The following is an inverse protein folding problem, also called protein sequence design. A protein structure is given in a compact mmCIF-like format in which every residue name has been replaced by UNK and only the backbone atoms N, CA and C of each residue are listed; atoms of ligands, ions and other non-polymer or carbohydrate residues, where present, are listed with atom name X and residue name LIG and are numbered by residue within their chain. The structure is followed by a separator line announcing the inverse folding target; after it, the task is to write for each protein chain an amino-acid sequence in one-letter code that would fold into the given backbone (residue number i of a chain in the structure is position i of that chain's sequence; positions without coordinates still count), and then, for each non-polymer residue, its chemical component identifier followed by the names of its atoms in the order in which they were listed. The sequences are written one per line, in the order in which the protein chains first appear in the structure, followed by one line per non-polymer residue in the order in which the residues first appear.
data_IF_487273012279
#
_entry.id   IF_487273012279
#
_cell.length_a   1.000
_cell.length_b   1.000
_cell.length_c   1.000
_cell.angle_alpha   90.00
_cell.angle_beta   90.00
_cell.angle_gamma   90.00
#
_symmetry.space_group_name_H-M   'P 1'
#
loop_
_entity.id
_entity.type
_entity.pdbx_description
1 polymer ?
#
# COMPACT_ATOMS: atom_id res chain seq x y z
N UNK A 1 -5.11 -53.54 3.49
CA UNK A 1 -4.47 -54.71 2.09
C UNK A 1 -3.69 -55.59 3.52
N UNK A 2 -3.66 -56.86 3.07
CA UNK A 2 -3.40 -57.77 4.38
C UNK A 2 -1.75 -57.75 4.01
N UNK A 3 -0.48 -57.03 2.98
CA UNK A 3 0.48 -56.35 2.73
C UNK A 3 0.92 -55.50 4.12
N UNK A 4 -0.10 -54.53 4.48
CA UNK A 4 0.36 -53.99 5.38
C UNK A 4 0.85 -53.92 6.93
N UNK A 5 -0.04 -54.92 7.01
CA UNK A 5 0.18 -56.30 8.30
C UNK A 5 1.68 -56.81 8.34
N UNK A 6 2.32 -57.36 7.47
CA UNK A 6 3.47 -57.66 7.65
C UNK A 6 5.07 -56.69 7.14
N UNK A 7 4.56 -55.72 6.54
CA UNK A 7 5.93 -54.80 6.89
C UNK A 7 5.83 -53.97 8.17
N UNK A 8 7.64 -54.28 8.49
CA UNK A 8 7.77 -52.97 9.78
C UNK A 8 8.35 -51.39 9.27
N UNK A 9 7.64 -50.87 9.60
CA UNK A 9 8.11 -49.41 9.20
C UNK A 9 9.68 -48.81 10.33
N UNK A 10 9.93 -48.58 9.07
CA UNK A 10 11.67 -48.27 9.86
C UNK A 10 11.65 -47.10 10.65
N UNK A 11 12.48 -46.59 11.60
CA UNK A 11 12.59 -45.41 12.29
C UNK A 11 13.06 -44.54 11.73
N UNK A 12 14.01 -44.96 10.54
CA UNK A 12 15.15 -44.15 9.81
C UNK A 12 14.95 -44.31 8.48
N UNK A 13 14.70 -42.94 7.23
CA UNK A 13 14.91 -43.28 5.85
C UNK A 13 15.49 -42.94 4.97
N UNK A 14 16.24 -42.75 4.64
CA UNK A 14 17.40 -41.78 3.51
C UNK A 14 16.66 -42.07 2.30
N UNK A 15 15.54 -40.66 1.54
CA UNK A 15 15.53 -40.66 0.73
C UNK A 15 16.77 -40.11 -0.50
N UNK A 16 16.72 -41.34 -1.48
CA UNK A 16 17.73 -41.23 -2.23
C UNK A 16 16.98 -41.13 -3.85
N UNK A 17 18.12 -40.75 -4.66
CA UNK A 17 17.00 -40.37 -6.27
C UNK A 17 17.38 -42.54 -6.61
N UNK A 18 17.82 -42.99 -6.20
CA UNK A 18 17.95 -45.07 -6.36
C UNK A 18 17.01 -45.14 -4.80
N UNK A 19 15.65 -45.66 -5.69
CA UNK A 19 14.84 -46.08 -4.38
C UNK A 19 14.91 -47.63 -4.39
N UNK A 20 14.96 -48.20 -3.12
CA UNK A 20 14.99 -49.65 -3.26
C UNK A 20 14.01 -50.17 -3.84
N UNK A 21 14.55 -52.04 -4.57
CA UNK A 21 13.66 -52.46 -5.51
C UNK A 21 12.16 -53.20 -4.20
N UNK A 22 12.36 -52.89 -2.83
CA UNK A 22 11.16 -53.70 -1.71
C UNK A 22 11.08 -52.54 -1.52
N UNK A 23 9.05 -52.67 -1.26
CA UNK A 23 8.17 -51.92 -0.64
C UNK A 23 8.47 -51.83 1.22
N UNK A 24 8.86 -50.48 0.83
CA UNK A 24 9.01 -50.06 2.15
C UNK A 24 7.51 -49.36 2.84
N UNK A 25 7.23 -48.95 4.04
CA UNK A 25 5.95 -48.64 4.91
C UNK A 25 6.40 -47.37 5.74
N UNK A 26 5.84 -46.34 5.31
CA UNK A 26 6.59 -45.20 5.98
C UNK A 26 5.16 -44.63 6.77
N UNK A 27 5.55 -44.44 8.64
CA UNK A 27 4.52 -43.62 8.90
C UNK A 27 4.93 -42.39 10.05
N UNK A 28 4.28 -41.90 10.21
CA UNK A 28 4.44 -40.84 11.54
C UNK A 28 5.69 -40.90 12.58
N UNK A 29 6.08 -42.18 12.91
CA UNK A 29 6.98 -42.14 13.60
C UNK A 29 8.51 -42.50 12.71
N UNK A 30 8.38 -42.59 11.26
CA UNK A 30 9.38 -42.78 10.33
C UNK A 30 10.36 -41.51 9.76
N UNK A 31 11.22 -41.43 10.50
CA UNK A 31 12.46 -40.36 10.51
C UNK A 31 12.73 -40.39 9.00
N UNK A 32 12.17 -39.02 7.96
CA UNK A 32 12.72 -39.38 6.56
C UNK A 32 13.32 -38.05 6.19
N UNK A 33 15.02 -38.54 5.99
CA UNK A 33 16.20 -37.92 5.61
C UNK A 33 16.26 -37.06 3.93
N UNK A 34 15.92 -36.02 3.30
CA UNK A 34 16.10 -35.63 2.38
C UNK A 34 17.29 -34.87 1.71
N UNK A 35 17.81 -35.26 1.52
CA UNK A 35 19.51 -34.92 1.05
C UNK A 35 20.18 -34.78 -0.54
N UNK A 36 20.91 -34.23 -1.08
CA UNK A 36 21.18 -34.30 -2.25
C UNK A 36 19.92 -34.73 -3.35
N UNK A 37 19.17 -34.46 -3.44
CA UNK A 37 17.70 -34.79 -4.37
C UNK A 37 17.15 -33.63 -4.31
N UNK A 38 16.18 -33.80 -5.65
CA UNK A 38 15.03 -32.72 -5.98
C UNK A 38 13.94 -33.61 -6.27
N UNK A 39 12.42 -33.00 -5.14
CA UNK A 39 11.14 -34.02 -5.37
C UNK A 39 10.30 -33.10 -6.14
N UNK A 40 9.27 -33.84 -6.26
CA UNK A 40 7.76 -32.83 -6.81
C UNK A 40 7.36 -32.37 -5.16
N UNK A 41 6.77 -31.19 -5.28
CA UNK A 41 6.01 -30.43 -4.51
C UNK A 41 5.14 -31.33 -4.10
N UNK A 42 4.27 -32.26 -4.73
CA UNK A 42 3.35 -33.20 -4.19
C UNK A 42 3.89 -34.26 -3.34
N UNK A 43 5.04 -35.18 -3.50
CA UNK A 43 5.37 -35.91 -2.92
C UNK A 43 6.28 -35.15 -1.45
N UNK A 44 7.07 -34.36 -1.61
CA UNK A 44 7.20 -33.39 -0.35
C UNK A 44 5.95 -33.35 0.70
N UNK A 45 4.67 -32.96 -0.05
CA UNK A 45 3.96 -32.45 0.81
C UNK A 45 3.11 -33.91 1.41
N UNK A 46 3.25 -34.66 1.04
CA UNK A 46 2.87 -36.05 1.36
C UNK A 46 3.81 -36.16 2.62
N UNK A 47 5.09 -36.23 2.54
CA UNK A 47 5.91 -36.90 3.28
C UNK A 47 5.87 -35.62 4.49
N UNK A 48 5.91 -33.87 4.71
CA UNK A 48 5.90 -33.57 5.20
C UNK A 48 3.94 -34.27 6.18
N UNK A 49 3.33 -34.53 5.87
CA UNK A 49 2.02 -34.91 6.36
C UNK A 49 2.19 -36.02 7.10
N UNK A 50 2.88 -37.24 6.33
CA UNK A 50 3.08 -38.65 6.89
C UNK A 50 3.90 -39.30 7.78
N UNK A 51 5.39 -38.62 7.70
CA UNK A 51 6.34 -38.80 8.13
C UNK A 51 6.99 -37.64 9.06
N UNK A 52 8.27 -37.77 9.63
CA UNK A 52 8.81 -36.63 10.37
C UNK A 52 9.79 -36.35 8.90
N UNK A 53 10.54 -35.45 8.99
CA UNK A 53 11.49 -34.83 7.92
C UNK A 53 12.34 -33.74 8.28
N UNK A 54 13.67 -34.48 7.81
CA UNK A 54 14.99 -33.56 8.15
C UNK A 54 15.20 -33.61 6.73
N UNK A 55 15.57 -31.79 6.33
CA UNK A 55 16.24 -31.43 5.71
C UNK A 55 17.62 -31.38 5.88
N UNK A 56 18.54 -31.90 4.75
CA UNK A 56 19.83 -31.67 5.08
C UNK A 56 20.57 -30.53 3.92
N UNK A 57 21.84 -31.00 3.27
CA UNK A 57 22.35 -30.41 1.76
C UNK A 57 21.81 -30.71 1.08
N UNK A 58 21.63 -29.54 -0.18
CA UNK A 58 21.28 -29.67 -1.40
C UNK A 58 20.26 -30.48 -1.91
N UNK A 59 18.74 -29.75 -0.91
CA UNK A 59 17.22 -30.16 -1.31
C UNK A 59 16.72 -29.33 -2.24
N UNK A 60 15.79 -29.37 -2.88
CA UNK A 60 15.07 -28.64 -3.71
C UNK A 60 13.49 -29.17 -4.15
N UNK A 61 12.88 -28.63 -4.07
CA UNK A 61 11.31 -29.12 -4.92
C UNK A 61 11.21 -28.47 -6.16
N UNK A 62 10.10 -29.34 -6.90
CA UNK A 62 9.68 -28.78 -8.51
C UNK A 62 8.46 -29.58 -8.68
N UNK A 63 7.54 -28.93 -9.62
CA UNK A 63 6.99 -28.70 -10.33
C UNK A 63 6.46 -30.58 -10.19
N UNK A 64 5.00 -31.11 -9.36
CA UNK A 64 4.66 -32.10 -10.10
C UNK A 64 3.83 -32.49 -11.49
N UNK A 65 4.70 -33.44 -12.37
CA UNK A 65 4.35 -34.13 -13.51
C UNK A 65 4.06 -35.69 -13.74
N UNK A 66 2.42 -35.54 -13.54
CA UNK A 66 2.04 -36.85 -13.84
C UNK A 66 3.37 -38.50 -15.03
N UNK A 67 3.80 -37.45 -15.69
CA UNK A 67 4.83 -38.02 -16.59
C UNK A 67 6.29 -38.34 -16.50
N UNK A 68 6.40 -37.81 -14.87
CA UNK A 68 7.93 -38.15 -14.97
C UNK A 68 8.00 -38.46 -13.41
N UNK A 69 9.27 -38.94 -13.22
CA UNK A 69 10.09 -39.36 -12.19
C UNK A 69 10.12 -38.16 -11.21
N UNK A 70 9.12 -38.55 -9.61
CA UNK A 70 9.34 -37.16 -8.77
C UNK A 70 10.25 -37.27 -8.42
N UNK A 71 11.16 -38.28 -7.85
CA UNK A 71 12.47 -38.14 -7.39
C UNK A 71 13.92 -37.96 -8.63
N UNK A 72 14.65 -36.78 -7.92
CA UNK A 72 15.99 -37.01 -8.75
C UNK A 72 17.06 -36.55 -8.45
N UNK A 73 18.12 -36.75 -8.60
CA UNK A 73 19.62 -36.15 -8.07
C UNK A 73 19.59 -34.80 -8.04
N UNK A 74 20.07 -33.95 -7.18
CA UNK A 74 20.14 -32.61 -6.94
C UNK A 74 21.42 -32.31 -8.21
N UNK A 75 20.58 -31.14 -8.83
CA UNK A 75 21.91 -30.31 -9.93
C UNK A 75 21.79 -30.74 -11.18
N UNK A 76 20.48 -31.64 -11.40
CA UNK A 76 20.02 -31.69 -12.68
C UNK A 76 18.42 -30.66 -12.63
N UNK A 77 18.42 -29.41 -12.07
CA UNK A 77 17.56 -28.53 -11.49
C UNK A 77 16.85 -27.87 -12.76
N UNK A 78 15.96 -28.50 -12.84
CA UNK A 78 14.75 -27.78 -13.72
C UNK A 78 14.83 -26.48 -13.40
N UNK A 79 15.17 -25.21 -14.23
CA UNK A 79 14.99 -23.82 -14.13
C UNK A 79 13.42 -23.76 -14.37
N UNK A 80 12.46 -24.57 -13.88
CA UNK A 80 11.55 -24.12 -14.61
C UNK A 80 10.57 -24.30 -13.43
N UNK A 81 10.15 -22.37 -13.15
CA UNK A 81 9.16 -21.92 -12.09
C UNK A 81 8.16 -22.82 -12.49
N UNK A 82 7.80 -23.28 -10.77
CA UNK A 82 6.05 -23.86 -10.50
C UNK A 82 5.49 -23.05 -9.42
N UNK A 83 4.19 -23.00 -9.39
CA UNK A 83 3.24 -23.19 -8.60
C UNK A 83 2.64 -23.79 -7.08
N UNK A 84 3.89 -22.96 -6.20
CA UNK A 84 3.16 -23.08 -4.83
C UNK A 84 1.83 -22.83 -4.20
N UNK A 85 1.13 -23.94 -4.27
CA UNK A 85 -0.15 -23.43 -3.94
C UNK A 85 -1.14 -24.61 -2.68
N UNK A 86 -1.66 -23.94 -2.36
CA UNK A 86 -2.57 -24.66 -0.93
C UNK A 86 -3.73 -23.73 -0.26
N UNK A 87 -4.93 -24.17 -0.53
CA UNK A 87 -6.01 -23.92 0.43
C UNK A 87 -6.77 -24.31 1.70
N UNK A 88 -6.47 -25.42 2.29
CA UNK A 88 -6.87 -26.31 2.99
C UNK A 88 -5.64 -26.38 4.43
N UNK A 89 -6.14 -26.81 5.60
CA UNK A 89 -5.16 -26.71 6.59
C UNK A 89 -4.28 -27.89 6.83
N UNK A 90 -3.11 -27.30 7.17
CA UNK A 90 -2.30 -28.23 7.18
C UNK A 90 -2.02 -29.30 8.67
N UNK A 91 -2.02 -30.30 8.66
CA UNK A 91 -2.19 -30.78 10.21
C UNK A 91 -0.84 -30.86 11.18
N UNK A 92 -1.29 -30.95 12.58
CA UNK A 92 0.26 -30.69 13.22
C UNK A 92 1.69 -31.13 12.56
N UNK A 93 1.54 -32.69 12.20
CA UNK A 93 2.89 -33.35 12.19
C UNK A 93 3.98 -32.68 11.20
N UNK A 94 2.86 -31.86 10.06
CA UNK A 94 3.52 -31.01 8.61
C UNK A 94 4.32 -29.67 9.32
N UNK A 95 3.40 -28.87 10.26
CA UNK A 95 3.97 -27.76 10.83
C UNK A 95 5.73 -28.06 11.62
N UNK A 96 5.17 -29.09 12.44
CA UNK A 96 6.79 -29.46 13.14
C UNK A 96 7.20 -29.82 12.31
N UNK A 97 7.18 -30.56 11.27
CA UNK A 97 8.65 -30.85 10.26
C UNK A 97 8.94 -29.17 9.71
N UNK A 98 8.25 -28.41 9.43
CA UNK A 98 8.48 -26.67 9.12
C UNK A 98 9.28 -26.16 9.99
N UNK A 99 8.62 -26.49 11.11
CA UNK A 99 9.57 -25.55 12.60
C UNK A 99 10.87 -25.97 12.47
N UNK A 100 11.05 -27.55 12.43
CA UNK A 100 12.19 -28.35 12.40
C UNK A 100 13.12 -27.62 11.40
N UNK A 101 13.12 -27.24 10.18
CA UNK A 101 13.44 -26.97 9.01
C UNK A 101 14.96 -25.53 9.02
N UNK A 102 15.78 -25.71 8.74
CA UNK A 102 16.43 -24.47 8.42
C UNK A 102 15.74 -23.99 7.62
N UNK A 103 16.61 -22.30 7.93
CA UNK A 103 16.01 -21.06 7.20
C UNK A 103 16.57 -21.43 6.06
N UNK A 104 16.49 -21.13 4.81
CA UNK A 104 16.98 -21.64 3.48
C UNK A 104 17.46 -22.90 3.06
N UNK A 105 17.33 -23.75 3.54
CA UNK A 105 17.34 -24.84 3.50
C UNK A 105 16.69 -25.54 2.04
N UNK A 106 15.49 -25.64 1.72
CA UNK A 106 15.33 -26.09 0.66
C UNK A 106 15.18 -25.13 -0.83
N UNK A 107 15.54 -25.10 -1.77
CA UNK A 107 15.53 -24.74 -3.39
C UNK A 107 14.66 -25.23 -4.48
N UNK A 108 14.28 -23.84 -4.63
CA UNK A 108 12.73 -23.92 -5.03
C UNK A 108 13.23 -22.66 -6.51
N UNK A 109 12.15 -22.89 -7.46
CA UNK A 109 12.54 -21.74 -8.47
C UNK A 109 10.68 -21.82 -8.50
N UNK A 110 10.03 -20.70 -8.24
CA UNK A 110 8.99 -20.20 -8.21
C UNK A 110 8.31 -19.15 -8.85
N UNK A 111 6.86 -19.49 -9.56
CA UNK A 111 6.57 -19.01 -10.67
C UNK A 111 5.26 -17.95 -9.50
N UNK A 112 4.35 -18.69 -8.24
CA UNK A 112 3.46 -18.85 -8.20
C UNK A 112 3.35 -19.33 -6.30
N UNK A 113 2.95 -17.94 -5.90
CA UNK A 113 2.92 -18.97 -4.00
C UNK A 113 1.61 -18.02 -3.33
N UNK A 114 0.54 -19.30 -3.75
CA UNK A 114 -1.06 -18.67 -2.92
C UNK A 114 -0.92 -19.81 -2.03
N UNK A 115 -0.98 -19.09 -1.05
CA UNK A 115 -1.29 -19.61 0.60
C UNK A 115 -2.22 -19.16 1.18
N UNK A 116 -3.52 -19.71 1.60
CA UNK A 116 -4.90 -19.32 2.16
C UNK A 116 -5.08 -20.05 3.55
N UNK A 117 -5.06 -19.16 4.44
CA UNK A 117 -5.43 -19.46 5.85
C UNK A 117 -4.73 -21.09 6.65
N UNK A 118 -3.82 -21.17 6.20
CA UNK A 118 -2.69 -22.13 6.64
C UNK A 118 -1.17 -21.99 7.08
N UNK A 119 -1.01 -22.58 8.21
CA UNK A 119 0.46 -22.76 8.76
C UNK A 119 1.40 -23.25 7.66
N UNK A 120 1.48 -23.65 6.44
CA UNK A 120 2.48 -23.62 5.64
C UNK A 120 2.78 -21.97 5.36
N UNK A 121 2.20 -20.59 5.28
CA UNK A 121 3.23 -20.00 5.04
C UNK A 121 4.40 -19.43 5.87
N UNK A 122 4.55 -20.30 6.99
CA UNK A 122 5.29 -21.13 7.77
C UNK A 122 6.84 -21.44 7.02
N UNK A 123 6.46 -22.29 5.73
CA UNK A 123 8.00 -22.28 4.79
C UNK A 123 8.63 -21.26 4.34
N UNK A 124 7.86 -20.02 3.93
CA UNK A 124 8.60 -19.17 3.25
C UNK A 124 9.56 -19.02 3.75
N UNK A 125 10.38 -19.10 4.83
CA UNK A 125 11.88 -18.48 5.66
C UNK A 125 12.53 -19.83 5.08
N UNK A 126 12.13 -20.79 4.93
CA UNK A 126 12.70 -22.16 4.79
C UNK A 126 13.21 -22.46 3.07
N UNK A 127 12.26 -21.59 2.50
CA UNK A 127 12.55 -21.28 0.92
C UNK A 127 14.06 -20.84 0.42
N UNK A 128 15.08 -21.27 -0.35
CA UNK A 128 15.82 -20.55 -0.49
C UNK A 128 15.56 -20.28 -1.67
N UNK A 129 15.19 -18.75 -2.12
CA UNK A 129 14.43 -17.88 -3.06
C UNK A 129 15.92 -17.27 -3.49
N UNK A 130 16.09 -17.24 -4.91
CA UNK A 130 17.17 -16.37 -5.30
C UNK A 130 17.14 -14.89 -5.38
N UNK A 131 17.86 -14.15 -5.29
CA UNK A 131 17.28 -12.48 -5.74
C UNK A 131 17.15 -12.11 -7.10
N UNK A 132 17.25 -12.62 -7.99
CA UNK A 132 16.80 -13.05 -9.47
C UNK A 132 15.62 -13.50 -9.62
N UNK A 133 15.29 -13.88 -8.62
CA UNK A 133 13.73 -15.03 -9.12
C UNK A 133 13.13 -13.98 -9.68
N UNK A 134 12.40 -14.20 -10.55
CA UNK A 134 10.72 -13.25 -10.65
C UNK A 134 9.76 -14.11 -10.20
N UNK A 135 8.94 -13.94 -9.46
CA UNK A 135 7.30 -13.97 -9.02
C UNK A 135 6.66 -13.79 -9.51
N UNK A 136 5.53 -13.81 -10.07
CA UNK A 136 4.82 -13.43 -10.72
C UNK A 136 3.20 -12.96 -9.80
N UNK A 137 3.08 -13.98 -8.69
CA UNK A 137 1.85 -13.53 -7.97
C UNK A 137 2.88 -14.15 -6.44
N UNK A 138 2.74 -13.27 -5.47
CA UNK A 138 2.69 -13.89 -4.12
C UNK A 138 1.45 -13.29 -3.09
N UNK A 139 0.55 -14.17 -3.04
CA UNK A 139 -0.53 -14.33 -2.47
C UNK A 139 -0.84 -14.79 -1.05
N UNK A 140 -0.89 -13.80 0.10
CA UNK A 140 -0.62 -14.71 1.57
C UNK A 140 -2.00 -14.60 2.38
N UNK A 141 -2.73 -14.89 2.40
CA UNK A 141 -4.11 -14.69 3.35
C UNK A 141 -4.13 -15.51 4.79
N UNK A 142 -4.62 -15.06 6.33
CA UNK A 142 -4.16 -15.17 7.10
C UNK A 142 -4.86 -15.05 8.61
N UNK A 143 -6.31 -15.37 8.66
CA UNK A 143 -7.34 -14.85 9.78
C UNK A 143 -6.78 -15.02 11.17
N UNK A 144 -6.08 -15.67 11.38
CA UNK A 144 -5.48 -16.78 12.63
C UNK A 144 -4.37 -16.12 12.69
N UNK A 145 -3.61 -15.99 13.89
CA UNK A 145 -2.23 -15.60 14.18
C UNK A 145 -1.15 -16.99 14.16
N UNK A 146 -1.48 -17.71 14.75
CA UNK A 146 -1.06 -19.20 14.41
C UNK A 146 -0.30 -19.51 13.30
N UNK A 147 -1.34 -19.29 11.80
CA UNK A 147 -0.46 -19.37 10.25
C UNK A 147 0.31 -18.88 10.31
N UNK A 148 0.67 -17.73 10.79
CA UNK A 148 2.11 -16.46 10.94
C UNK A 148 2.99 -16.67 11.98
N UNK A 149 2.74 -17.24 13.07
CA UNK A 149 3.61 -16.78 14.13
C UNK A 149 4.94 -17.42 13.82
N UNK A 150 5.52 -18.86 13.51
CA UNK A 150 6.50 -18.47 13.21
C UNK A 150 7.43 -17.88 12.09
N UNK A 151 6.72 -17.33 11.17
CA UNK A 151 7.33 -16.55 10.21
C UNK A 151 7.39 -14.79 10.92
N UNK A 152 6.57 -14.48 11.75
CA UNK A 152 6.79 -13.72 12.12
C UNK A 152 7.80 -13.25 13.77
N UNK A 153 8.14 -14.87 14.38
CA UNK A 153 9.05 -15.00 14.82
C UNK A 153 10.30 -14.87 14.31
N UNK A 154 10.64 -15.04 13.12
CA UNK A 154 11.72 -14.85 12.64
C UNK A 154 12.93 -13.87 13.12
N UNK A 155 14.03 -13.89 13.21
CA UNK A 155 14.78 -12.95 13.72
C UNK A 155 15.54 -12.32 11.86
N UNK A 156 15.72 -13.14 11.29
CA UNK A 156 16.60 -12.41 10.43
C UNK A 156 15.47 -12.44 9.00
N UNK A 157 15.50 -11.41 8.18
CA UNK A 157 14.42 -11.53 7.27
C UNK A 157 15.16 -12.77 5.68
N UNK A 158 14.08 -12.99 5.05
CA UNK A 158 14.16 -14.11 4.11
C UNK A 158 13.88 -13.52 2.61
N UNK A 159 14.49 -13.67 1.77
CA UNK A 159 14.28 -13.30 0.52
C UNK A 159 12.73 -13.75 0.11
N UNK A 160 12.55 -12.66 -1.01
CA UNK A 160 11.10 -13.61 -2.09
C UNK A 160 11.37 -13.11 -3.44
N UNK A 161 12.63 -12.64 -4.11
CA UNK A 161 12.80 -12.08 -5.33
C UNK A 161 12.39 -10.71 -5.77
N UNK A 162 11.97 -10.67 -7.15
CA UNK A 162 11.46 -9.90 -7.86
C UNK A 162 10.06 -10.57 -7.50
N UNK A 163 8.66 -9.26 -7.29
CA UNK A 163 7.54 -9.82 -7.59
C UNK A 163 6.71 -8.93 -8.00
N UNK A 164 6.24 -9.53 -8.78
CA UNK A 164 4.91 -8.43 -9.92
C UNK A 164 4.02 -8.32 -9.16
N UNK A 165 3.19 -8.80 -8.39
CA UNK A 165 2.32 -9.09 -7.82
C UNK A 165 2.33 -9.54 -6.01
N UNK A 166 1.88 -8.66 -5.27
CA UNK A 166 2.01 -9.18 -3.75
C UNK A 166 0.76 -8.72 -3.35
N UNK A 167 0.31 -9.56 -2.65
CA UNK A 167 -1.07 -8.79 -2.12
C UNK A 167 -1.18 -10.53 -0.48
N UNK A 168 -0.68 -9.29 0.39
CA UNK A 168 -0.73 -9.91 2.36
C UNK A 168 -2.18 -9.36 2.54
N UNK A 169 -2.88 -10.16 3.02
CA UNK A 169 -4.50 -10.13 3.51
C UNK A 169 -4.77 -10.55 5.38
N UNK A 170 -4.53 -10.08 5.94
CA UNK A 170 -5.26 -9.77 7.46
C UNK A 170 -3.88 -10.37 8.58
N UNK A 171 -3.44 -11.12 9.34
CA UNK A 171 -2.65 -11.18 10.12
C UNK A 171 -1.40 -11.82 9.01
N UNK A 172 -1.16 -12.12 7.69
CA UNK A 172 -0.33 -12.26 6.59
C UNK A 172 0.16 -10.54 6.35
N UNK A 173 0.04 -9.71 6.37
CA UNK A 173 0.05 -8.34 6.23
C UNK A 173 1.27 -8.15 7.21
N UNK A 174 1.62 -8.33 8.67
CA UNK A 174 2.78 -8.25 9.14
C UNK A 174 3.74 -9.27 8.68
N UNK A 175 3.46 -10.46 7.78
CA UNK A 175 4.87 -10.86 6.80
C UNK A 175 5.87 -10.08 6.32
N UNK A 176 5.19 -8.73 6.11
CA UNK A 176 5.95 -7.94 5.07
C UNK A 176 7.03 -7.32 5.89
N UNK A 177 6.82 -7.32 7.31
CA UNK A 177 8.23 -6.97 7.88
C UNK A 177 9.12 -8.38 8.30
N UNK A 178 9.12 -9.07 7.42
CA UNK A 178 10.55 -10.61 7.79
C UNK A 178 10.97 -10.21 6.23
N UNK A 179 10.60 -9.38 4.85
CA UNK A 179 11.11 -9.84 4.09
C UNK A 179 12.23 -8.89 3.95
N UNK A 180 13.77 -9.76 3.18
CA UNK A 180 14.56 -8.58 3.25
C UNK A 180 13.91 -7.86 1.84
N UNK A 181 14.68 -6.03 2.35
CA UNK A 181 14.48 -5.24 1.25
C UNK A 181 15.51 -5.37 -0.25
N UNK A 182 16.45 -6.09 0.08
CA UNK A 182 17.82 -6.33 -0.61
C UNK A 182 17.42 -6.87 -1.89
N UNK A 183 17.27 -6.55 -3.12
CA UNK A 183 17.17 -6.80 -3.90
C UNK A 183 15.44 -7.15 -4.12
N UNK A 184 14.68 -6.82 -3.60
CA UNK A 184 13.07 -7.04 -3.69
C UNK A 184 12.90 -5.72 -4.42
N UNK A 185 11.98 -6.45 -5.64
CA UNK A 185 11.43 -4.87 -6.80
C UNK A 185 9.97 -5.77 -6.70
N UNK A 186 9.28 -4.80 -6.21
CA UNK A 186 7.83 -4.91 -6.29
C UNK A 186 6.88 -4.48 -7.39
N UNK A 187 6.11 -4.96 -8.20
CA UNK A 187 5.02 -3.63 -9.30
C UNK A 187 3.77 -3.31 -8.69
N UNK A 188 3.60 -4.15 -7.64
CA UNK A 188 2.29 -4.17 -7.39
C UNK A 188 1.85 -5.04 -5.63
N UNK A 189 2.29 -4.07 -4.48
CA UNK A 189 2.16 -4.37 -3.45
C UNK A 189 0.66 -3.99 -2.75
N UNK A 190 -0.18 -4.84 -2.10
CA UNK A 190 -1.49 -4.81 -1.58
C UNK A 190 -1.00 -5.23 -0.64
N UNK A 191 -1.66 -4.51 0.54
CA UNK A 191 -1.96 -4.66 2.17
C UNK A 191 -3.38 -4.68 2.45
N UNK A 192 -4.06 -5.59 2.70
CA UNK A 192 -5.41 -5.72 3.57
C UNK A 192 -5.81 -6.39 5.22
N UNK A 193 -6.00 -5.16 6.15
CA UNK A 193 -6.41 -5.53 7.45
C UNK A 193 -7.45 -4.95 7.37
N UNK A 194 -8.56 -6.14 8.43
CA UNK A 194 -9.82 -5.40 9.17
C UNK A 194 -10.20 -5.00 9.97
N UNK A 195 -9.08 -5.90 10.94
CA UNK A 195 -8.72 -5.80 12.82
C UNK A 195 -7.03 -5.03 12.69
N UNK A 196 -7.52 -4.52 13.82
CA UNK A 196 -5.83 -3.90 14.30
C UNK A 196 -4.94 -5.20 14.63
N UNK A 197 -5.88 -6.38 15.16
CA UNK A 197 -4.64 -7.29 15.65
C UNK A 197 -4.04 -7.95 14.24
N UNK A 198 -4.46 -7.85 13.39
CA UNK A 198 -4.07 -8.62 11.74
C UNK A 198 -2.85 -7.64 11.57
N UNK A 199 -2.35 -6.50 12.41
CA UNK A 199 -1.30 -5.30 11.73
C UNK A 199 0.08 -5.24 13.35
N UNK A 200 -0.60 -5.79 14.74
CA UNK A 200 -0.23 -5.18 15.48
C UNK A 200 1.00 -5.62 15.71
N UNK A 201 1.48 -6.82 14.92
CA UNK A 201 2.99 -7.07 14.77
C UNK A 201 3.97 -5.78 14.27
N UNK A 202 3.60 -5.39 12.83
CA UNK A 202 3.64 -4.13 12.25
C UNK A 202 4.23 -2.97 13.07
N UNK A 203 3.04 -2.51 14.09
CA UNK A 203 3.07 -1.52 14.42
C UNK A 203 3.65 -0.94 15.60
N UNK A 204 4.12 -2.67 16.04
CA UNK A 204 4.75 -2.71 17.37
C UNK A 204 6.76 -2.43 16.96
N UNK A 205 6.65 -2.50 15.90
CA UNK A 205 8.94 -2.06 15.43
C UNK A 205 8.71 -1.16 16.27
N UNK A 206 10.00 -0.77 16.98
CA UNK A 206 10.37 0.39 17.01
C UNK A 206 11.16 1.24 15.71
N UNK A 207 11.99 0.47 15.32
CA UNK A 207 12.54 0.58 13.99
C UNK A 207 11.44 0.98 12.56
N UNK A 208 11.87 1.62 11.77
CA UNK A 208 10.97 1.35 10.39
C UNK A 208 11.77 0.22 9.84
N UNK A 209 11.13 -0.58 8.57
CA UNK A 209 11.74 -1.17 7.85
C UNK A 209 11.24 -0.47 6.29
N UNK A 210 11.97 -0.95 5.32
CA UNK A 210 12.08 -0.49 3.75
C UNK A 210 11.18 -2.20 3.26
N UNK A 211 10.71 -1.72 2.17
CA UNK A 211 9.48 -3.02 1.15
C UNK A 211 10.69 -2.98 -0.04
N UNK A 212 12.07 -2.25 -0.44
CA UNK A 212 12.81 -1.70 -1.63
C UNK A 212 11.89 -0.78 -2.18
N UNK A 213 11.93 -0.89 -3.86
CA UNK A 213 11.52 -0.52 -4.56
C UNK A 213 9.66 -1.13 -4.97
N UNK A 214 9.02 -0.44 -5.46
CA UNK A 214 7.95 -0.07 -5.50
C UNK A 214 7.03 0.45 -6.45
N UNK A 215 6.23 -0.24 -7.39
CA UNK A 215 6.22 0.76 -8.40
C UNK A 215 4.60 0.92 -8.03
N UNK A 216 3.56 0.10 -7.48
CA UNK A 216 2.43 0.85 -6.60
C UNK A 216 2.09 -0.03 -5.75
N UNK A 217 1.80 1.31 -4.34
CA UNK A 217 1.01 0.27 -3.07
C UNK A 217 -0.27 0.62 -2.59
N UNK A 218 -0.98 -0.36 -2.35
CA UNK A 218 -2.29 0.09 -1.97
C UNK A 218 -2.76 -0.75 -0.56
N UNK A 219 -2.85 0.44 0.29
CA UNK A 219 -3.13 0.03 1.45
C UNK A 219 -4.67 0.12 2.08
N UNK A 220 -5.04 -1.06 2.45
CA UNK A 220 -7.21 -0.91 3.33
C UNK A 220 -6.99 -1.07 4.30
N UNK A 221 -7.93 -0.57 4.64
CA UNK A 221 -8.10 -0.45 6.26
C UNK A 221 -6.92 -0.39 7.36
N UNK A 222 -6.95 -0.81 8.15
CA UNK A 222 -6.09 -1.60 9.44
C UNK A 222 -4.65 -1.26 8.88
N UNK A 223 -4.90 -2.29 7.55
CA UNK A 223 -3.15 -2.25 7.03
C UNK A 223 -2.49 -0.34 6.31
N UNK A 224 -3.55 0.67 6.51
CA UNK A 224 -3.31 2.32 6.61
C UNK A 224 -1.92 2.40 7.89
N UNK A 225 -2.17 1.65 9.08
CA UNK A 225 -1.00 1.91 9.95
C UNK A 225 0.45 1.21 9.37
N UNK A 226 0.48 0.51 8.43
CA UNK A 226 1.76 0.08 8.67
C UNK A 226 2.55 1.22 8.16
N UNK A 227 2.09 1.63 6.72
CA UNK A 227 2.60 3.28 6.84
C UNK A 227 3.57 3.81 7.14
N UNK A 228 3.10 3.73 8.91
CA UNK A 228 3.63 4.90 9.93
C UNK A 228 5.39 3.80 10.39
N UNK A 229 4.86 2.84 9.88
CA UNK A 229 6.50 2.13 10.27
C UNK A 229 7.42 1.83 8.49
N UNK A 230 6.83 2.25 7.70
CA UNK A 230 7.58 2.42 6.33
C UNK A 230 8.57 3.58 6.25
N UNK A 231 9.83 3.39 6.13
CA UNK A 231 10.86 4.72 5.90
C UNK A 231 12.42 4.24 5.92
N UNK A 232 12.57 3.87 4.92
CA UNK A 232 14.18 4.07 4.82
C UNK A 232 14.77 5.24 3.63
N UNK A 233 16.05 5.38 3.49
CA UNK A 233 16.42 5.92 2.52
C UNK A 233 15.99 5.64 0.86
N UNK A 234 16.30 4.13 1.17
CA UNK A 234 15.77 3.25 -0.16
C UNK A 234 14.26 2.89 -0.70
N UNK A 235 13.54 3.66 0.11
CA UNK A 235 12.35 3.40 -0.19
C UNK A 235 11.76 3.98 -0.97
N UNK A 236 11.53 3.65 -1.80
CA UNK A 236 10.91 4.32 -3.68
C UNK A 236 9.50 4.16 -3.92
N UNK A 237 8.80 4.87 -3.91
CA UNK A 237 7.14 4.63 -3.99
C UNK A 237 6.73 5.18 -5.22
N UNK A 238 6.71 4.51 -6.56
CA UNK A 238 5.62 5.33 -7.76
C UNK A 238 3.99 5.70 -7.74
N UNK A 239 3.10 4.78 -7.28
CA UNK A 239 2.01 5.52 -6.95
C UNK A 239 1.51 4.70 -5.37
N UNK A 240 1.25 5.49 -4.28
CA UNK A 240 0.87 4.62 -2.79
C UNK A 240 -0.84 5.43 -3.04
N UNK A 241 -1.49 4.33 -2.53
CA UNK A 241 -2.39 4.76 -2.38
C UNK A 241 -3.46 3.88 -1.28
N UNK A 242 -3.83 5.00 -0.02
CA UNK A 242 -4.36 4.92 1.20
C UNK A 242 -6.01 5.06 1.41
N UNK A 243 -6.37 3.37 1.69
CA UNK A 243 -8.04 3.70 1.90
C UNK A 243 -8.42 3.21 3.13
N UNK A 244 -9.12 3.98 3.74
CA UNK A 244 -9.87 3.85 5.54
C UNK A 244 -11.19 4.06 5.72
N UNK A 245 -11.87 3.36 5.56
CA UNK A 245 -13.34 3.63 5.40
C UNK A 245 -14.09 3.25 6.79
N UNK A 246 -13.14 3.53 8.26
CA UNK A 246 -13.62 3.86 9.44
C UNK A 246 -12.67 4.55 10.14
N UNK A 247 -13.00 5.31 10.61
CA UNK A 247 -12.35 5.95 11.35
C UNK A 247 -11.06 5.14 12.47
N UNK A 248 -11.71 4.49 13.35
CA UNK A 248 -10.60 3.45 13.79
C UNK A 248 -9.28 2.26 13.08
N UNK A 249 -9.67 2.75 11.48
CA UNK A 249 -8.34 2.28 10.66
C UNK A 249 -7.14 3.15 10.88
N UNK A 250 -7.43 4.94 11.53
CA UNK A 250 -6.38 6.04 11.28
C UNK A 250 -5.96 5.91 12.57
N UNK A 251 -6.93 6.06 13.38
CA UNK A 251 -6.98 6.42 14.65
C UNK A 251 -5.65 6.26 15.43
N UNK A 252 -4.93 5.14 15.25
CA UNK A 252 -3.57 5.40 15.89
C UNK A 252 -2.80 6.13 15.00
N UNK A 253 -2.73 6.49 13.96
CA UNK A 253 -1.93 7.06 13.40
C UNK A 253 -1.62 8.66 14.15
N UNK A 254 -3.44 8.98 13.83
CA UNK A 254 -3.81 10.12 14.03
C UNK A 254 -3.07 10.80 15.18
N UNK A 255 -3.26 10.30 16.63
CA UNK A 255 -2.60 10.14 18.12
C UNK A 255 -1.08 10.35 18.02
N UNK A 256 -0.44 10.18 17.03
CA UNK A 256 0.95 10.37 17.25
C UNK A 256 1.00 11.89 16.64
N UNK A 257 2.09 11.91 17.74
CA UNK A 257 2.64 13.56 17.92
C UNK A 257 4.01 13.32 16.58
N UNK A 258 4.95 12.42 16.31
CA UNK A 258 6.16 12.27 16.12
C UNK A 258 5.23 12.16 14.31
N UNK A 259 5.81 13.29 13.63
CA UNK A 259 5.14 13.09 12.14
C UNK A 259 6.50 11.83 11.58
N UNK A 260 5.94 11.05 10.32
CA UNK A 260 6.68 9.93 9.78
C UNK A 260 7.22 10.17 8.36
N UNK A 261 8.70 9.80 8.00
CA UNK A 261 8.98 9.97 6.45
C UNK A 261 8.67 8.58 6.15
N UNK A 262 8.23 8.22 4.75
CA UNK A 262 7.79 7.45 3.84
C UNK A 262 8.99 6.96 2.81
N UNK A 263 9.96 7.88 3.08
CA UNK A 263 10.78 7.50 1.27
C UNK A 263 10.19 8.61 0.07
N UNK A 264 10.96 8.42 -0.76
CA UNK A 264 10.17 8.78 -2.08
C UNK A 264 9.26 8.70 -2.52
N UNK A 265 8.19 9.37 -3.07
CA UNK A 265 6.96 8.64 -3.35
C UNK A 265 6.63 10.10 -4.87
N UNK A 266 6.28 9.12 -5.64
CA UNK A 266 6.07 10.21 -6.83
C UNK A 266 4.53 10.35 -6.69
N UNK A 267 3.40 9.69 -6.61
CA UNK A 267 2.05 10.11 -6.62
C UNK A 267 1.22 9.39 -5.39
N UNK A 268 0.62 10.14 -5.12
CA UNK A 268 -0.14 9.80 -3.05
C UNK A 268 -1.66 10.53 -3.76
N UNK A 269 -2.50 9.11 -3.07
CA UNK A 269 -3.81 9.40 -3.31
C UNK A 269 -4.48 8.60 -2.06
N UNK A 270 -5.59 9.88 -1.01
CA UNK A 270 -5.74 9.05 -0.24
C UNK A 270 -7.26 9.51 0.05
N UNK A 271 -7.85 8.43 0.61
CA UNK A 271 -9.30 8.27 0.31
C UNK A 271 -10.16 8.09 1.80
N UNK A 272 -11.11 8.51 1.76
CA UNK A 272 -12.14 8.32 3.26
C UNK A 272 -11.19 9.09 4.96
N UNK A 273 -11.24 8.17 5.47
CA UNK A 273 -10.57 8.55 6.89
C UNK A 273 -9.21 8.64 6.75
N UNK A 274 -8.68 7.96 5.33
CA UNK A 274 -7.26 7.97 5.34
C UNK A 274 -6.83 9.84 4.84
N UNK A 275 -7.12 10.45 4.56
CA UNK A 275 -7.34 11.54 4.35
C UNK A 275 -6.72 12.54 5.10
N UNK A 276 -6.85 12.25 7.23
CA UNK A 276 -6.08 12.54 8.02
C UNK A 276 -4.90 12.09 8.35
N UNK A 277 -4.18 11.40 7.19
CA UNK A 277 -3.04 10.94 7.69
C UNK A 277 -1.87 11.87 7.08
N UNK A 278 -2.32 12.32 5.89
CA UNK A 278 -1.71 13.66 5.40
C UNK A 278 -0.62 14.72 6.75
N UNK A 279 -1.78 14.67 7.69
CA UNK A 279 -0.84 15.60 8.45
C UNK A 279 -0.40 15.11 9.81
N UNK A 280 -0.01 13.87 9.36
CA UNK A 280 1.17 12.81 10.65
C UNK A 280 2.47 13.25 9.49
N UNK A 281 2.04 13.13 8.12
CA UNK A 281 3.27 13.04 7.24
C UNK A 281 4.38 14.37 7.18
N UNK A 282 6.04 13.91 7.10
CA UNK A 282 7.00 14.65 7.01
C UNK A 282 7.01 14.97 5.45
N UNK A 283 6.42 15.82 5.01
CA UNK A 283 6.41 16.29 3.18
C UNK A 283 7.54 17.27 3.06
N UNK A 284 8.41 18.19 3.96
CA UNK A 284 8.71 19.67 3.63
C UNK A 284 9.51 18.92 2.51
N UNK A 285 10.24 18.02 2.77
CA UNK A 285 11.40 17.94 1.58
C UNK A 285 11.32 17.00 0.51
N UNK A 286 9.53 16.64 0.38
CA UNK A 286 9.09 16.14 -1.02
C UNK A 286 9.19 16.78 -2.23
N UNK A 287 9.30 15.77 -3.37
CA UNK A 287 8.77 16.07 -4.67
C UNK A 287 7.61 14.94 -4.87
N UNK A 288 6.01 16.04 -5.14
CA UNK A 288 5.09 14.70 -5.63
C UNK A 288 4.97 15.46 -6.66
N UNK A 289 4.29 14.23 -7.66
CA UNK A 289 4.34 14.52 -9.18
C UNK A 289 2.43 15.02 -8.69
N UNK A 290 1.74 14.45 -8.46
CA UNK A 290 0.54 14.02 -8.02
C UNK A 290 -0.37 13.76 -6.33
N UNK A 291 -0.84 14.58 -6.10
CA UNK A 291 -1.52 14.41 -4.65
C UNK A 291 -2.65 14.49 -4.97
N UNK A 292 -3.40 13.74 -4.82
CA UNK A 292 -5.31 13.36 -4.70
C UNK A 292 -5.72 13.24 -2.94
N UNK A 293 -6.27 14.08 -2.62
CA UNK A 293 -7.39 13.30 -1.36
C UNK A 293 -9.04 13.85 -1.95
N UNK A 294 -9.79 12.55 -1.77
CA UNK A 294 -11.06 12.35 -1.85
C UNK A 294 -11.51 12.29 -0.63
N UNK A 295 -12.28 13.09 0.25
CA UNK A 295 -13.75 12.43 1.26
C UNK A 295 -14.95 12.87 1.19
N UNK A 296 -15.33 11.66 0.77
CA UNK A 296 -17.21 11.45 0.40
C UNK A 296 -18.13 11.95 1.67
N UNK A 297 -17.37 12.08 2.84
CA UNK A 297 -18.27 12.43 3.85
C UNK A 297 -17.57 13.27 5.05
N UNK A 298 -17.67 14.51 5.69
CA UNK A 298 -17.55 15.43 6.70
C UNK A 298 -16.95 14.82 7.56
N UNK A 299 -17.03 13.37 8.57
CA UNK A 299 -16.24 13.07 9.40
C UNK A 299 -15.12 12.27 8.60
N UNK A 300 -14.32 12.52 7.25
CA UNK A 300 -13.46 11.84 6.74
C UNK A 300 -12.80 13.22 6.96
N UNK A 301 -12.77 14.65 7.01
CA UNK A 301 -11.54 15.35 7.27
C UNK A 301 -11.58 15.79 8.90
N UNK A 302 -12.84 15.82 9.43
CA UNK A 302 -13.26 16.32 10.64
C UNK A 302 -11.91 16.20 11.81
N UNK A 303 -10.77 15.39 11.92
CA UNK A 303 -9.10 15.06 12.75
C UNK A 303 -8.18 16.68 11.50
N UNK A 304 -8.36 16.14 10.36
CA UNK A 304 -7.96 17.35 9.95
C UNK A 304 -8.28 18.87 9.95
N UNK A 305 -9.67 19.17 9.87
CA UNK A 305 -9.84 20.25 10.39
C UNK A 305 -10.16 21.08 11.80
N UNK A 306 -9.86 19.96 13.01
CA UNK A 306 -9.41 20.53 13.86
C UNK A 306 -7.83 20.80 14.45
N UNK A 307 -7.12 20.41 13.00
CA UNK A 307 -5.87 20.94 13.70
C UNK A 307 -5.90 22.61 13.26
N UNK A 308 -4.91 23.49 14.73
CA UNK A 308 -4.91 24.58 14.65
C UNK A 308 -4.05 25.38 14.28
N UNK A 309 -2.52 24.31 13.66
CA UNK A 309 -1.41 24.72 12.94
C UNK A 309 -1.03 24.28 11.35
N UNK A 310 -1.52 25.23 10.23
CA UNK A 310 -1.12 24.23 8.89
C UNK A 310 -0.33 22.93 8.85
N UNK A 311 -0.43 22.09 7.89
CA UNK A 311 0.73 21.43 7.62
C UNK A 311 1.19 21.73 6.42
N UNK A 312 2.52 21.37 5.86
CA UNK A 312 3.19 21.30 4.85
C UNK A 312 2.77 19.87 3.68
N UNK A 313 2.48 19.72 2.90
CA UNK A 313 2.58 19.36 1.76
C UNK A 313 3.75 18.97 0.51
N UNK A 314 4.68 20.14 1.12
CA UNK A 314 5.93 19.81 -0.27
C UNK A 314 5.81 20.60 -1.11
N UNK A 315 6.47 20.20 -2.12
CA UNK A 315 6.42 20.60 -3.66
C UNK A 315 5.57 19.62 -4.38
N UNK A 316 4.82 19.83 -4.85
CA UNK A 316 3.25 19.28 -5.39
C UNK A 316 3.32 19.95 -6.78
N UNK A 317 3.12 18.48 -8.06
CA UNK A 317 3.37 19.07 -9.49
C UNK A 317 1.90 19.41 -9.35
N UNK A 318 0.58 18.50 -9.47
CA UNK A 318 -0.66 18.69 -9.14
C UNK A 318 -1.58 17.92 -7.94
N UNK A 319 -2.18 18.90 -7.63
CA UNK A 319 -3.21 18.49 -6.35
C UNK A 319 -4.63 18.77 -6.43
N UNK A 320 -5.27 17.62 -6.36
CA UNK A 320 -6.69 17.66 -6.74
C UNK A 320 -7.39 17.49 -5.36
N UNK A 321 -7.99 18.39 -4.61
CA UNK A 321 -9.10 18.77 -3.55
C UNK A 321 -10.24 17.81 -3.56
N UNK A 322 -11.46 16.83 -3.51
CA UNK A 322 -12.50 16.31 -4.01
C UNK A 322 -13.49 15.91 -2.56
N UNK A 323 -14.67 17.19 -2.90
CA UNK A 323 -15.69 16.44 -2.66
C UNK A 323 -15.47 17.19 -0.59
N UNK A 324 -15.54 16.53 0.68
CA UNK A 324 -15.06 17.47 1.98
C UNK A 324 -13.87 17.58 1.84
N UNK A 325 -12.83 16.87 0.82
CA UNK A 325 -11.30 17.14 1.13
C UNK A 325 -10.86 18.42 0.25
N UNK A 326 -11.92 18.71 -0.21
CA UNK A 326 -12.03 20.82 -0.40
C UNK A 326 -11.57 21.69 0.60
N UNK A 327 -11.92 21.23 1.38
CA UNK A 327 -11.84 22.19 2.64
C UNK A 327 -10.70 21.27 3.67
N UNK A 328 -10.07 20.93 3.82
CA UNK A 328 -8.58 20.51 3.68
C UNK A 328 -7.39 21.91 3.76
N UNK A 329 -8.12 22.35 2.59
CA UNK A 329 -6.69 23.15 1.82
C UNK A 329 -6.55 24.33 3.02
N UNK A 330 -7.38 24.66 3.70
CA UNK A 330 -7.77 25.98 4.74
C UNK A 330 -6.73 25.44 6.16
N UNK A 331 -5.60 24.29 5.99
CA UNK A 331 -5.11 23.20 6.71
C UNK A 331 -4.00 23.17 6.33
N UNK A 332 -3.59 23.91 5.40
CA UNK A 332 -2.36 23.43 4.48
C UNK A 332 -1.99 24.99 3.93
N UNK A 333 -0.49 25.06 4.61
CA UNK A 333 0.30 25.74 4.67
C UNK A 333 0.89 25.78 2.85
N UNK A 334 0.72 26.38 1.99
CA UNK A 334 1.00 26.82 0.42
C UNK A 334 2.20 27.83 0.15
N UNK A 335 2.73 28.64 1.41
CA UNK A 335 3.11 29.44 1.26
C UNK A 335 5.00 29.47 0.94
N UNK A 336 5.23 28.11 1.70
CA UNK A 336 6.38 27.71 1.85
C UNK A 336 6.41 26.17 0.92
N UNK A 337 5.13 25.61 -0.19
CA UNK A 337 4.85 24.30 -0.20
C UNK A 337 4.71 25.00 -1.77
N UNK A 338 5.57 25.04 -3.12
CA UNK A 338 5.04 25.06 -4.17
C UNK A 338 4.27 24.26 -4.37
N UNK A 339 3.31 24.55 -5.63
CA UNK A 339 1.83 24.11 -5.64
C UNK A 339 1.49 24.23 -7.56
N UNK A 340 2.22 23.21 -8.59
CA UNK A 340 2.29 24.25 -9.83
C UNK A 340 0.57 23.97 -10.21
N UNK A 341 -0.37 23.04 -9.75
CA UNK A 341 -1.73 22.67 -10.48
C UNK A 341 -2.62 22.24 -9.44
N UNK A 342 -3.28 23.25 -8.73
CA UNK A 342 -4.53 23.57 -8.02
C UNK A 342 -6.04 23.15 -8.49
N UNK A 343 -6.51 21.81 -8.10
CA UNK A 343 -7.93 21.67 -8.70
C UNK A 343 -8.89 20.90 -7.10
N UNK A 344 -9.18 22.20 -6.86
CA UNK A 344 -10.94 21.87 -5.90
C UNK A 344 -11.94 21.40 -6.54
N UNK A 345 -12.92 20.35 -5.88
CA UNK A 345 -13.94 19.99 -6.92
C UNK A 345 -15.09 19.76 -5.91
N UNK A 346 -16.60 20.47 -5.57
CA UNK A 346 -17.50 19.80 -4.71
C UNK A 346 -18.61 20.68 -5.18
N UNK A 347 -19.37 19.25 -5.04
CA UNK A 347 -20.64 18.88 -5.98
C UNK A 347 -22.00 19.42 -5.16
N UNK A 348 -21.11 20.21 -3.52
CA UNK A 348 -22.27 20.49 -2.62
C UNK A 348 -21.73 21.30 -1.59
N UNK A 349 -22.43 22.03 -1.09
CA UNK A 349 -22.34 23.49 -0.25
C UNK A 349 -21.60 22.73 0.90
N UNK A 350 -21.98 21.76 1.29
CA UNK A 350 -21.63 21.41 2.60
C UNK A 350 -20.38 20.98 2.49
N UNK A 351 -19.48 20.57 1.63
CA UNK A 351 -18.25 20.31 0.86
C UNK A 351 -17.24 21.55 1.18
N UNK A 352 -17.33 22.70 1.24
CA UNK A 352 -16.95 24.07 1.33
C UNK A 352 -17.13 24.55 2.56
N UNK A 353 -18.48 24.19 3.43
CA UNK A 353 -18.91 24.94 4.63
C UNK A 353 -17.89 25.57 5.21
N UNK A 354 -16.69 24.56 5.73
CA UNK A 354 -16.28 25.04 6.70
C UNK A 354 -14.97 26.17 6.31
N UNK A 355 -14.62 26.01 4.98
CA UNK A 355 -13.87 27.28 4.02
C UNK A 355 -14.49 28.59 4.12
N UNK A 356 -15.70 28.53 3.80
CA UNK A 356 -16.82 29.89 3.58
C UNK A 356 -17.53 30.40 4.97
N UNK A 357 -16.96 29.47 6.23
CA UNK A 357 -17.05 29.96 7.26
C UNK A 357 -15.82 30.73 8.19
N UNK A 358 -14.94 30.74 7.33
CA UNK A 358 -13.27 31.31 8.09
C UNK A 358 -13.65 33.32 7.53
N UNK A 359 -13.38 33.25 9.08
CA UNK A 359 -13.48 35.23 8.95
C UNK A 359 -12.28 35.22 7.84
N UNK A 360 -10.66 35.04 7.74
CA UNK A 360 -9.76 35.50 7.13
C UNK A 360 -9.62 34.78 6.42
N UNK A 361 -9.29 35.09 5.03
CA UNK A 361 -8.81 34.98 4.03
C UNK A 361 -7.38 34.51 4.11
N UNK A 362 -7.20 32.83 3.48
CA UNK A 362 -6.13 32.76 3.73
C UNK A 362 -5.25 32.53 2.58
N UNK A 363 -3.57 32.20 2.34
CA UNK A 363 -3.07 32.33 1.16
C UNK A 363 -2.70 30.96 0.68
N UNK A 364 -2.92 30.96 -0.81
CA UNK A 364 -2.51 29.77 -1.25
C UNK A 364 -1.39 29.66 -1.71
N UNK A 365 -0.50 30.86 -1.56
CA UNK A 365 0.66 31.16 -1.87
C UNK A 365 1.36 30.45 -3.41
N UNK A 366 2.46 29.91 -3.84
CA UNK A 366 2.67 29.78 -5.08
C UNK A 366 1.81 28.86 -6.08
N UNK A 367 0.60 29.27 -6.76
CA UNK A 367 -0.14 28.40 -7.56
C UNK A 367 0.17 28.81 -8.89
N UNK A 368 0.48 27.88 -9.80
CA UNK A 368 0.35 28.79 -11.46
C UNK A 368 -0.85 28.18 -12.03
N UNK A 369 -1.36 27.41 -11.73
CA UNK A 369 -2.54 26.86 -12.10
C UNK A 369 -3.68 26.55 -10.68
N UNK A 370 -5.09 26.81 -11.02
CA UNK A 370 -6.04 26.89 -10.32
C UNK A 370 -7.51 26.38 -10.86
N UNK A 371 -7.97 25.77 -10.76
CA UNK A 371 -9.38 25.59 -10.94
C UNK A 371 -10.35 24.81 -9.98
N UNK A 372 -11.38 25.77 -10.37
CA UNK A 372 -12.20 25.60 -8.65
C UNK A 372 -13.76 25.00 -9.82
N UNK A 373 -14.39 23.72 -9.68
CA UNK A 373 -15.48 23.22 -9.81
C UNK A 373 -16.37 23.53 -8.87
N UNK A 374 -17.87 23.42 -9.87
CA UNK A 374 -19.06 23.81 -8.85
C UNK A 374 -18.75 24.39 -7.05
N UNK A 375 -19.45 23.77 -6.44
CA UNK A 375 -19.19 24.67 -5.20
C UNK A 375 -18.00 25.15 -4.76
N UNK A 376 -16.87 24.36 -5.55
CA UNK A 376 -15.61 24.95 -4.96
C UNK A 376 -15.14 26.54 -5.45
N UNK A 377 -15.98 27.20 -6.31
CA UNK A 377 -15.95 28.66 -6.97
C UNK A 377 -16.16 29.27 -5.87
N UNK A 378 -16.55 28.83 -4.72
CA UNK A 378 -17.21 29.97 -3.38
C UNK A 378 -16.05 29.84 -2.72
N UNK A 379 -14.97 29.34 -2.83
CA UNK A 379 -13.45 28.94 -2.05
C UNK A 379 -13.04 30.60 -2.34
N UNK A 380 -13.06 31.08 -3.01
CA UNK A 380 -12.51 32.02 -4.24
C UNK A 380 -12.23 33.15 -3.41
N UNK A 381 -13.62 33.40 -2.40
CA UNK A 381 -14.11 34.41 -1.52
C UNK A 381 -12.93 34.45 -0.41
N UNK A 382 -12.43 33.68 0.07
CA UNK A 382 -11.63 33.19 1.66
C UNK A 382 -10.03 33.13 1.22
N UNK A 383 -9.97 33.19 -0.35
CA UNK A 383 -8.57 33.02 -0.48
C UNK A 383 -7.69 34.64 -0.84
N UNK A 384 -6.63 34.88 -0.16
CA UNK A 384 -6.06 35.71 -0.62
C UNK A 384 -5.31 35.85 -1.68
N UNK A 385 -5.45 36.46 -2.97
CA UNK A 385 -5.15 36.48 -4.07
C UNK A 385 -4.19 37.73 -4.12
N UNK A 386 -3.86 38.45 -3.66
CA UNK A 386 -3.04 39.95 -3.71
C UNK A 386 -1.74 39.71 -4.20
N UNK A 387 -0.92 38.80 -3.42
CA UNK A 387 0.27 38.13 -3.23
C UNK A 387 0.51 36.85 -4.06
N UNK A 388 -0.35 36.57 -4.63
CA UNK A 388 -0.17 35.15 -6.02
C UNK A 388 0.03 35.65 -7.06
N UNK A 389 0.86 34.68 -7.85
CA UNK A 389 1.29 34.63 -8.90
C UNK A 389 0.83 33.60 -9.18
N UNK A 390 -0.67 33.66 -10.69
CA UNK A 390 -1.54 32.65 -11.22
C UNK A 390 -1.50 32.80 -12.08
N UNK A 391 -0.73 31.77 -13.35
CA UNK A 391 -1.07 31.80 -14.78
C UNK A 391 -2.34 31.61 -15.40
N UNK A 392 -3.00 30.72 -14.52
CA UNK A 392 -4.39 30.53 -15.09
C UNK A 392 -5.46 30.01 -14.48
N UNK A 393 -6.49 31.30 -13.76
CA UNK A 393 -7.39 30.66 -13.29
C UNK A 393 -8.72 30.10 -13.96
N UNK A 394 -9.50 29.03 -13.64
CA UNK A 394 -10.67 28.99 -14.53
C UNK A 394 -11.45 28.47 -12.91
N UNK A 395 -12.62 29.05 -13.31
CA UNK A 395 -14.15 29.09 -12.75
C UNK A 395 -14.77 28.53 -13.51
N UNK A 396 -15.54 27.65 -12.61
CA UNK A 396 -16.71 26.67 -13.49
C UNK A 396 -17.49 26.22 -12.87
N UNK A 397 -18.99 26.44 -13.05
CA UNK A 397 -20.08 26.33 -12.58
C UNK A 397 -21.61 25.74 -13.34
N UNK A 398 -22.03 24.41 -12.88
CA UNK A 398 -23.17 23.91 -13.85
C UNK A 398 -24.78 24.63 -13.44
N UNK A 399 -24.88 25.00 -11.87
CA UNK A 399 -26.04 25.53 -11.70
C UNK A 399 -25.42 26.88 -10.85
N UNK A 400 -26.27 27.68 -10.66
CA UNK A 400 -26.39 29.23 -9.93
C UNK A 400 -26.39 28.84 -8.60
N UNK A 401 -26.81 27.75 -7.88
CA UNK A 401 -26.61 27.56 -6.55
C UNK A 401 -25.17 27.63 -6.39
N UNK A 402 -24.16 26.91 -6.87
CA UNK A 402 -23.02 26.64 -6.83
C UNK A 402 -21.96 27.81 -6.61
N UNK A 403 -22.35 28.84 -6.97
CA UNK A 403 -22.26 30.30 -6.76
C UNK A 403 -22.28 31.38 -6.00
N UNK A 404 -23.58 30.48 -5.33
CA UNK A 404 -24.53 31.57 -4.14
C UNK A 404 -23.14 32.10 -3.32
N UNK A 405 -22.70 31.78 -2.95
CA UNK A 405 -21.88 31.98 -1.63
C UNK A 405 -20.77 33.66 -1.71
N UNK A 406 -20.41 33.35 -3.44
CA UNK A 406 -20.06 34.63 -3.92
C UNK A 406 -20.45 35.12 -4.07
N UNK A 407 -21.87 35.41 -4.78
CA UNK A 407 -22.98 36.40 -5.02
C UNK A 407 -23.64 37.47 -4.04
N UNK A 408 -23.49 36.61 -3.02
CA UNK A 408 -24.40 37.18 -1.57
C UNK A 408 -23.05 37.64 -0.71
N UNK A 409 -21.42 37.90 -1.40
CA UNK A 409 -20.59 38.63 -0.30
C UNK A 409 -21.28 40.01 -0.79
N UNK A 410 -20.98 41.13 0.57
CA UNK A 410 -20.83 42.40 0.03
C UNK A 410 -20.20 42.81 -0.29
N UNK A 411 -18.87 42.58 0.04
CA UNK A 411 -17.42 43.05 -0.74
C UNK A 411 -16.83 42.02 -1.89
N UNK A 412 -16.50 42.87 -2.87
CA UNK A 412 -16.04 42.25 -3.89
C UNK A 412 -14.76 41.22 -3.59
N UNK A 413 -14.40 40.18 -4.06
CA UNK A 413 -13.07 39.44 -4.00
C UNK A 413 -12.24 39.89 -4.94
N UNK A 414 -10.47 40.24 -4.82
CA UNK A 414 -9.99 40.74 -5.63
C UNK A 414 -8.93 39.43 -6.50
N UNK A 415 -8.52 39.89 -7.42
CA UNK A 415 -7.99 39.25 -8.11
C UNK A 415 -6.65 40.06 -8.49
N UNK A 416 -5.66 39.26 -8.12
CA UNK A 416 -3.87 39.82 -7.53
C UNK A 416 -3.32 39.92 -9.16
N UNK A 417 -1.97 39.29 -8.75
CA UNK A 417 -1.12 38.68 -10.34
C UNK A 417 -1.55 37.37 -10.83
N UNK A 418 -3.03 37.60 -11.64
CA UNK A 418 -3.68 36.47 -12.38
C UNK A 418 -3.61 36.61 -14.01
N UNK A 419 -2.62 36.00 -14.93
CA UNK A 419 -2.21 36.32 -16.16
C UNK A 419 -3.60 36.13 -16.89
N UNK A 420 -4.30 34.58 -16.61
CA UNK A 420 -5.26 34.30 -17.24
C UNK A 420 -6.55 34.00 -16.61
N UNK A 421 -7.67 34.85 -16.77
CA UNK A 421 -9.13 34.18 -16.20
C UNK A 421 -9.96 33.60 -16.95
N UNK A 422 -10.57 32.45 -16.93
CA UNK A 422 -11.25 31.91 -17.15
C UNK A 422 -12.65 31.77 -16.99
N UNK A 423 -13.98 31.72 -17.14
CA UNK A 423 -15.18 31.94 -16.22
C UNK A 423 -16.25 31.12 -17.28
N UNK A 424 -17.03 29.78 -16.77
CA UNK A 424 -17.62 28.70 -17.63
C UNK A 424 -18.86 28.88 -16.62
N UNK A 425 -20.04 28.70 -17.50
CA UNK A 425 -21.38 28.13 -17.27
C UNK A 425 -21.67 29.81 -15.75
N UNK A 426 -22.69 29.17 -15.22
CA UNK A 426 -23.21 30.15 -14.24
C UNK A 426 -21.75 30.36 -13.01
N UNK A 427 -20.85 30.30 -13.26
CA UNK A 427 -19.67 30.93 -13.00
C UNK A 427 -19.22 32.44 -13.60
N UNK A 428 -20.07 32.34 -14.78
CA UNK A 428 -19.88 33.84 -15.01
C UNK A 428 -20.21 35.20 -14.32
N UNK A 429 -21.57 34.62 -13.47
CA UNK A 429 -22.46 35.43 -12.16
C UNK A 429 -21.16 36.09 -11.52
N UNK A 430 -20.00 35.70 -11.55
CA UNK A 430 -18.92 35.96 -10.68
C UNK A 430 -18.49 37.44 -10.65
N UNK A 431 -18.61 37.38 -12.00
CA UNK A 431 -17.96 39.01 -12.01
C UNK A 431 -18.63 40.23 -11.46
N UNK A 432 -19.79 40.02 -11.13
CA UNK A 432 -20.45 41.32 -10.44
C UNK A 432 -19.57 41.78 -8.92
N UNK A 433 -19.22 40.19 -8.56
CA UNK A 433 -18.79 40.40 -7.37
C UNK A 433 -16.78 40.08 -7.58
N UNK A 434 -16.31 40.21 -8.47
CA UNK A 434 -14.76 40.33 -8.84
C UNK A 434 -14.18 41.84 -9.00
N UNK A 435 -12.87 41.98 -8.59
CA UNK A 435 -12.00 43.34 -8.69
C UNK A 435 -11.13 42.92 -9.16
N UNK A 436 -10.16 43.38 -10.10
CA UNK A 436 -8.81 43.32 -10.59
C UNK A 436 -8.21 44.53 -9.92
N UNK A 437 -7.12 44.13 -9.42
CA UNK A 437 -6.04 44.60 -8.58
C UNK A 437 -5.41 45.67 -9.69
N UNK A 438 -4.81 46.67 -9.34
CA UNK A 438 -4.34 47.99 -10.25
C UNK A 438 -3.22 47.44 -10.47
N UNK A 439 -2.14 46.59 -10.12
CA UNK A 439 -0.95 46.05 -10.55
C UNK A 439 -1.03 44.81 -11.12
N UNK A 440 -2.32 43.82 -11.68
CA UNK A 440 -2.38 43.00 -12.49
C UNK A 440 -2.23 43.67 -13.88
N UNK A 441 -1.37 42.71 -15.01
CA UNK A 441 -1.25 42.46 -15.95
C UNK A 441 -1.51 41.66 -16.98
N UNK A 442 -3.07 41.41 -16.79
CA UNK A 442 -3.72 40.43 -17.18
C UNK A 442 -3.97 40.12 -18.86
N UNK A 443 -3.09 39.10 -19.41
CA UNK A 443 -3.31 39.14 -20.78
C UNK A 443 -4.61 38.13 -21.07
N UNK A 444 -5.26 37.70 -20.26
CA UNK A 444 -6.28 37.29 -21.11
C UNK A 444 -7.44 37.16 -20.63
N UNK A 445 -9.28 37.41 -20.73
CA UNK A 445 -10.46 37.25 -19.64
C UNK A 445 -11.10 36.71 -20.47
N UNK A 446 -11.57 35.21 -20.53
CA UNK A 446 -12.75 34.76 -21.34
C UNK A 446 -13.97 34.40 -19.48
N UNK A 447 -14.93 35.04 -20.28
CA UNK A 447 -16.07 34.87 -20.13
C UNK A 447 -17.14 33.78 -21.00
N UNK A 448 -17.58 32.59 -20.50
CA UNK A 448 -18.72 32.04 -21.21
C UNK A 448 -19.51 31.71 -20.73
N UNK A 449 -21.03 32.48 -20.46
CA UNK A 449 -22.26 31.84 -19.82
C UNK A 449 -22.96 31.32 -20.08
N UNK A 450 -23.81 30.94 -19.01
CA UNK A 450 -25.61 29.71 -19.68
C UNK A 450 -26.60 30.75 -19.53
#
# INVERSE_FOLDING_TARGET
SALVAQLQAPASFSLTHDLPNETVLLTDQTTVTLSNIEISERLFFVLLRKTMVTVEEAFSITEHNDNEDCIREHGMMRETPFCLERRWAVLGLALENIERMAPNSIGCVLERVTLYNTGLINILPKLRIHGDCEIEWLCLTATRREHVAAVLAQENPFCVGRVKNMWLKEYAASVITKMSPEDCEIESLRLYATRREHVAAVLAQEKPFCVGRVKRMFLWGYAVGVITKMGHEDCEVEYLRLLANKEKHVAGILKQEKHFWLGRVRKMYFEEYAVGVITKMSLKDCEVEHLRLYAARREHVAEVLKQEKPFCVGRVKNMDLEYYAASVITKMSLKDCGVEDLSLSADKEEHVAAVLAQEKPFCVGRVKNMWLYEYAVGVITKMSLKDCEIEYLRLCATRREHVAAVLAQENPFCVGGVKRVNIWGYAASVITKMTIHEDNTMESFVLAGK
#
